data_IF_624621079676
#
_entry.id   IF_624621079676
#
_cell.length_a   1.000
_cell.length_b   1.000
_cell.length_c   1.000
_cell.angle_alpha   90.00
_cell.angle_beta   90.00
_cell.angle_gamma   90.00
#
_symmetry.space_group_name_H-M   'P 1'
#
loop_
_entity.id
_entity.type
_entity.pdbx_description
1 polymer ?
#
# COMPACT_ATOMS: atom_id res chain seq x y z
N UNK A 1 -6.79 11.41 11.10
CA UNK A 1 -6.06 9.97 11.69
C UNK A 1 -6.70 8.77 11.42
N UNK A 2 -5.81 7.54 11.34
CA UNK A 2 -6.54 6.26 11.21
C UNK A 2 -6.24 5.87 12.34
N UNK A 3 -6.22 4.58 13.11
CA UNK A 3 -6.06 3.75 14.24
C UNK A 3 -5.71 2.53 12.67
N UNK A 4 -4.96 1.84 13.38
CA UNK A 4 -4.31 0.70 12.66
C UNK A 4 -5.56 -0.60 12.59
N UNK A 5 -6.73 -0.45 13.02
CA UNK A 5 -8.10 -1.70 12.30
C UNK A 5 -8.26 -0.72 11.05
N UNK A 6 -8.57 0.84 11.60
CA UNK A 6 -8.96 1.35 10.57
C UNK A 6 -8.22 1.37 9.12
N UNK A 7 -6.94 1.58 9.30
CA UNK A 7 -5.99 1.47 8.12
C UNK A 7 -6.28 0.50 7.63
N UNK A 8 -6.17 -0.70 7.88
CA UNK A 8 -6.34 -2.49 7.88
C UNK A 8 -7.59 -2.41 6.88
N UNK A 9 -9.12 -1.80 7.48
CA UNK A 9 -10.13 -1.95 6.86
C UNK A 9 -10.22 -0.87 5.27
N UNK A 10 -9.77 0.20 5.58
CA UNK A 10 -9.56 1.21 4.44
C UNK A 10 -8.44 0.47 3.27
N UNK A 11 -7.75 -0.01 3.61
CA UNK A 11 -6.81 -0.60 2.58
C UNK A 11 -7.02 -2.08 2.05
N UNK A 12 -8.22 -2.59 2.59
CA UNK A 12 -8.78 -3.96 2.44
C UNK A 12 -7.60 -4.84 2.70
N UNK A 13 -6.90 -5.21 3.70
CA UNK A 13 -5.53 -5.65 4.31
C UNK A 13 -5.68 -6.24 5.51
N UNK A 14 -5.03 -7.42 5.67
CA UNK A 14 -4.79 -7.61 6.95
C UNK A 14 -3.84 -6.90 7.37
N UNK A 15 -3.44 -6.77 9.10
CA UNK A 15 -2.59 -6.37 9.59
C UNK A 15 -1.35 -6.57 9.66
N UNK A 16 -1.28 -7.68 9.13
CA UNK A 16 0.53 -8.51 8.78
C UNK A 16 0.67 -7.86 7.18
N UNK A 17 -0.31 -7.83 6.41
CA UNK A 17 -0.31 -7.62 5.09
C UNK A 17 -0.09 -6.02 5.04
N UNK A 18 -0.34 -5.03 6.00
CA UNK A 18 -0.01 -3.73 6.10
C UNK A 18 1.22 -3.34 6.82
N UNK A 19 2.36 -4.59 7.54
CA UNK A 19 3.15 -4.06 8.35
C UNK A 19 3.91 -4.57 6.98
N UNK A 20 3.89 -5.66 6.00
CA UNK A 20 4.82 -6.25 5.09
C UNK A 20 4.78 -5.04 4.09
N UNK A 21 3.78 -4.25 3.43
CA UNK A 21 4.11 -2.91 2.62
C UNK A 21 4.21 -2.14 3.79
N UNK A 22 4.57 -1.80 4.43
CA UNK A 22 5.15 -0.70 5.19
C UNK A 22 6.85 -0.90 4.82
N UNK A 23 7.28 -2.19 5.50
CA UNK A 23 8.44 -2.86 5.23
C UNK A 23 9.10 -3.24 3.98
N UNK A 24 8.23 -3.01 2.95
CA UNK A 24 8.43 -2.71 1.30
C UNK A 24 8.48 -1.26 1.39
N UNK A 25 8.28 -0.31 1.84
CA UNK A 25 8.26 0.89 1.33
C UNK A 25 7.13 1.40 0.28
N UNK A 26 5.91 0.29 0.28
CA UNK A 26 4.94 0.89 -0.27
C UNK A 26 3.61 2.04 0.21
N UNK A 27 3.89 1.61 1.47
CA UNK A 27 2.55 2.33 2.61
C UNK A 27 3.69 3.13 3.37
N UNK A 28 3.41 4.34 3.99
CA UNK A 28 4.05 4.94 5.25
C UNK A 28 4.04 4.68 6.80
N UNK A 29 4.80 5.24 6.95
CA UNK A 29 5.13 4.34 8.50
C UNK A 29 4.00 5.26 9.71
N UNK A 30 3.72 4.37 10.48
CA UNK A 30 2.89 5.38 11.19
C UNK A 30 3.27 6.22 12.13
N UNK A 31 2.37 7.59 12.73
CA UNK A 31 2.76 8.33 13.36
C UNK A 31 2.29 8.32 14.71
N UNK A 32 3.23 8.20 15.74
CA UNK A 32 2.89 8.26 17.28
C UNK A 32 1.83 9.00 17.87
N UNK A 33 0.95 8.86 18.03
CA UNK A 33 -0.27 10.10 19.22
C UNK A 33 -0.93 9.81 19.86
N UNK A 34 -0.24 9.91 21.30
CA UNK A 34 -0.54 9.41 22.42
C UNK A 34 0.12 8.14 22.54
N UNK A 35 -0.65 7.18 22.89
CA UNK A 35 -0.34 5.35 23.24
C UNK A 35 -0.22 4.81 21.90
N UNK A 36 -0.63 5.16 20.50
CA UNK A 36 -1.16 4.18 19.64
C UNK A 36 -0.27 4.93 18.51
N UNK A 37 -0.64 4.05 17.98
CA UNK A 37 -0.06 4.23 15.94
C UNK A 37 -1.27 4.55 15.33
N UNK A 38 -0.71 5.19 14.66
CA UNK A 38 -1.98 6.33 13.75
C UNK A 38 -1.15 6.02 12.46
N UNK A 39 -2.36 6.50 11.40
CA UNK A 39 -2.26 7.03 9.82
C UNK A 39 -2.98 7.99 9.56
N UNK A 40 -2.16 8.76 8.43
CA UNK A 40 -2.72 9.90 7.78
C UNK A 40 -3.38 9.17 6.47
N UNK A 41 -4.52 9.42 6.27
CA UNK A 41 -5.33 8.80 5.47
C UNK A 41 -4.95 9.88 3.87
N UNK A 42 -4.76 11.22 4.23
CA UNK A 42 -4.05 12.05 2.74
C UNK A 42 -2.66 11.39 2.07
N UNK A 43 -1.55 11.21 3.40
CA UNK A 43 -0.55 10.58 3.03
C UNK A 43 -0.39 8.64 2.65
N UNK A 44 -1.78 8.04 2.84
CA UNK A 44 -1.90 7.08 2.18
C UNK A 44 -2.38 7.43 0.78
N UNK A 45 -3.81 7.84 0.96
CA UNK A 45 -3.94 7.95 -0.53
C UNK A 45 -2.64 8.68 -1.50
N UNK A 46 -2.11 9.64 -1.55
CA UNK A 46 -1.19 9.78 -2.30
C UNK A 46 -0.18 8.48 -2.32
N UNK A 47 0.39 7.70 -1.08
CA UNK A 47 0.75 6.29 -1.69
C UNK A 47 0.29 5.59 -2.91
N UNK A 48 -0.96 5.15 -2.14
CA UNK A 48 -1.38 4.75 -3.49
C UNK A 48 -1.32 5.24 -4.98
N UNK A 49 -1.67 6.62 -4.93
CA UNK A 49 -1.30 6.89 -5.83
C UNK A 49 -0.28 7.28 -7.13
N UNK A 50 1.49 6.68 -6.23
CA UNK A 50 2.21 6.69 -6.90
C UNK A 50 2.34 5.25 -7.27
N UNK A 51 1.44 4.08 -6.58
CA UNK A 51 1.54 3.07 -6.85
C UNK A 51 0.73 2.83 -8.19
N UNK A 52 -0.59 3.85 -8.31
CA UNK A 52 -1.60 3.36 -9.74
C UNK A 52 -1.02 3.98 -10.68
N UNK A 53 -0.69 5.42 -10.52
CA UNK A 53 -0.04 6.12 -11.57
C UNK A 53 0.85 6.00 -12.18
N UNK A 54 1.26 6.63 -13.60
CA UNK A 54 1.35 6.46 -14.57
C UNK A 54 3.44 5.83 -14.50
N UNK A 55 3.83 6.33 -13.62
CA UNK A 55 5.34 5.68 -13.11
C UNK A 55 5.44 4.00 -12.57
N UNK A 56 4.14 3.54 -12.42
CA UNK A 56 4.01 2.03 -12.12
C UNK A 56 4.81 1.30 -13.32
N UNK A 57 5.88 0.46 -13.48
CA UNK A 57 6.45 -0.49 -14.07
C UNK A 57 4.97 -1.71 -13.70
N UNK A 58 4.44 -2.01 -15.27
CA UNK A 58 3.36 -3.23 -14.79
C UNK A 58 3.74 -4.45 -14.38
N UNK A 59 3.50 -5.06 -13.06
CA UNK A 59 4.26 -5.73 -12.43
C UNK A 59 3.76 -6.96 -13.07
N UNK A 60 3.14 -6.85 -14.34
CA UNK A 60 2.39 -8.12 -14.91
C UNK A 60 3.27 -8.39 -16.04
N UNK A 61 3.67 -7.31 -16.19
CA UNK A 61 4.95 -7.38 -17.53
C UNK A 61 6.15 -8.56 -17.22
N UNK A 62 6.44 -9.05 -15.99
CA UNK A 62 7.61 -9.77 -15.44
C UNK A 62 6.49 -11.24 -15.02
N UNK A 63 5.46 -11.34 -15.52
CA UNK A 63 4.68 -12.82 -14.72
C UNK A 63 4.50 -13.51 -16.21
N UNK A 64 4.51 -14.90 -16.09
CA UNK A 64 4.95 -15.88 -17.63
C UNK A 64 3.47 -15.37 -17.86
N UNK A 65 2.46 -15.18 -17.05
CA UNK A 65 0.70 -15.35 -16.86
C UNK A 65 0.33 -14.34 -18.49
N UNK A 66 0.99 -13.38 -17.96
CA UNK A 66 0.61 -12.02 -18.63
C UNK A 66 1.72 -11.86 -19.98
N UNK A 67 3.02 -12.08 -19.95
CA UNK A 67 4.27 -11.91 -21.08
C UNK A 67 3.84 -12.79 -22.49
N UNK A 68 2.81 -13.96 -22.35
CA UNK A 68 2.68 -15.08 -23.34
C UNK A 68 1.74 -14.60 -24.66
N UNK A 69 1.21 -13.46 -24.56
CA UNK A 69 0.33 -13.31 -25.64
C UNK A 69 0.90 -12.35 -27.39
N UNK A 70 1.57 -13.38 -27.67
CA UNK A 70 1.87 -12.88 -29.00
C UNK A 70 0.85 -13.03 -30.17
N UNK A 71 0.01 -12.65 -30.31
CA UNK A 71 -0.92 -12.35 -31.41
C UNK A 71 -0.16 -12.37 -32.99
#
# INVERSE_FOLDING_TARGET
>A
MLKRATACAYLDLSAAELEREIAAGRLPHPVMLGNAEHWSRTQLDEHLERLTGEQQQDWRRNSPLYNGQNL
#
